data_IF_185480883280
#
_entry.id   IF_185480883280
#
_cell.length_a   1.000
_cell.length_b   1.000
_cell.length_c   1.000
_cell.angle_alpha   90.00
_cell.angle_beta   90.00
_cell.angle_gamma   90.00
#
_symmetry.space_group_name_H-M   'P 1'
#
loop_
_entity.id
_entity.type
_entity.pdbx_description
1 polymer ?
#
# COMPACT_ATOMS: atom_id res chain seq x y z
N UNK A 1 -10.05 -44.84 -14.81
CA UNK A 1 -9.47 -43.92 -15.06
C UNK A 1 -7.78 -43.84 -14.69
N UNK A 2 -7.50 -42.88 -15.96
CA UNK A 2 -5.85 -42.46 -15.69
C UNK A 2 -5.77 -41.63 -15.29
N UNK A 3 -4.78 -41.10 -14.12
CA UNK A 3 -4.38 -39.97 -13.61
C UNK A 3 -3.43 -39.66 -14.23
N UNK A 4 -3.10 -38.49 -14.47
CA UNK A 4 -1.75 -37.83 -15.19
C UNK A 4 -1.42 -37.15 -14.13
N UNK A 5 0.03 -37.49 -13.96
CA UNK A 5 0.69 -36.72 -13.11
C UNK A 5 1.80 -36.06 -14.04
N UNK A 6 1.90 -35.77 -14.69
CA UNK A 6 2.87 -35.50 -15.89
C UNK A 6 2.48 -33.64 -15.60
N UNK A 7 1.45 -33.26 -15.25
CA UNK A 7 1.22 -31.86 -15.57
C UNK A 7 2.01 -30.98 -14.44
N UNK A 8 2.53 -29.64 -14.03
CA UNK A 8 2.91 -29.01 -13.55
C UNK A 8 1.62 -28.53 -12.57
N UNK A 9 1.72 -29.15 -11.63
CA UNK A 9 0.36 -28.89 -10.18
C UNK A 9 0.72 -27.76 -9.99
N UNK A 10 -0.07 -26.95 -10.22
CA UNK A 10 -0.07 -25.36 -9.72
C UNK A 10 -1.02 -24.78 -8.77
N UNK A 11 -1.62 -26.03 -8.10
CA UNK A 11 -2.46 -25.62 -7.04
C UNK A 11 -1.85 -25.78 -5.35
N UNK A 12 -2.31 -25.57 -4.01
CA UNK A 12 -2.26 -25.83 -2.81
C UNK A 12 -2.70 -27.23 -2.83
N UNK A 13 -2.05 -28.02 -2.12
CA UNK A 13 -2.14 -29.40 -1.35
C UNK A 13 -2.35 -29.21 0.21
N UNK A 14 -3.25 -30.00 1.05
CA UNK A 14 -3.61 -29.96 2.20
C UNK A 14 -2.72 -31.37 2.32
N UNK A 15 -1.39 -31.76 3.13
CA UNK A 15 -0.38 -32.62 3.36
C UNK A 15 -0.13 -32.45 5.28
N UNK A 16 -0.59 -33.42 6.04
CA UNK A 16 -0.15 -33.66 7.22
C UNK A 16 -0.40 -32.21 7.98
N UNK A 17 -1.07 -31.44 8.04
CA UNK A 17 -1.60 -30.54 8.51
C UNK A 17 -0.69 -28.85 7.85
N UNK A 18 -0.01 -29.27 6.83
CA UNK A 18 0.49 -28.24 5.93
C UNK A 18 -0.19 -28.14 4.85
N UNK A 19 -0.14 -26.60 4.63
CA UNK A 19 -0.78 -26.25 2.85
C UNK A 19 0.47 -25.82 2.65
N UNK A 20 0.60 -26.93 1.23
CA UNK A 20 2.06 -27.10 -0.11
C UNK A 20 1.94 -25.98 -1.04
N UNK A 21 2.64 -25.69 -0.90
CA UNK A 21 2.64 -24.73 -2.49
C UNK A 21 3.41 -25.05 -3.90
N UNK A 22 3.18 -25.10 -4.74
CA UNK A 22 3.77 -25.52 -6.24
C UNK A 22 5.39 -25.79 -5.84
N UNK A 23 5.96 -24.38 -5.38
CA UNK A 23 7.47 -24.62 -5.03
C UNK A 23 7.87 -24.74 -3.81
N UNK A 24 7.41 -26.35 -3.30
CA UNK A 24 7.42 -26.34 -2.03
C UNK A 24 7.36 -26.30 -0.70
N UNK A 25 7.06 -24.68 -0.74
CA UNK A 25 6.71 -23.91 0.88
C UNK A 25 5.53 -24.70 1.47
N UNK A 26 5.80 -24.86 2.70
CA UNK A 26 4.91 -25.67 3.59
C UNK A 26 4.42 -23.70 4.23
N UNK A 27 3.44 -24.21 4.94
CA UNK A 27 2.29 -23.07 5.28
C UNK A 27 1.98 -23.91 6.51
N UNK A 28 2.34 -23.39 8.08
CA UNK A 28 1.78 -24.49 8.85
C UNK A 28 0.39 -23.59 9.31
N UNK A 29 -0.97 -24.27 9.80
CA UNK A 29 -1.99 -23.40 10.38
C UNK A 29 -1.62 -21.90 11.04
N UNK A 30 -0.23 -21.66 11.78
CA UNK A 30 0.14 -20.86 12.85
C UNK A 30 0.54 -19.43 11.72
N UNK A 31 1.09 -19.90 10.77
CA UNK A 31 1.60 -19.40 9.91
C UNK A 31 0.27 -18.67 9.06
N UNK A 32 -0.28 -19.54 8.46
CA UNK A 32 -1.42 -18.72 7.37
C UNK A 32 -2.04 -17.76 8.89
N UNK A 33 -2.30 -17.94 10.20
CA UNK A 33 -3.09 -17.31 10.52
C UNK A 33 -2.45 -15.96 11.37
N UNK A 34 -1.36 -15.66 11.07
CA UNK A 34 -0.41 -14.85 10.94
C UNK A 34 -0.54 -14.23 9.69
N UNK A 35 -0.29 -14.44 9.07
CA UNK A 35 -0.40 -13.85 7.32
C UNK A 35 -1.79 -13.38 7.44
N UNK A 36 -2.82 -13.66 7.63
CA UNK A 36 -3.95 -13.41 7.90
C UNK A 36 -4.72 -12.19 8.76
N UNK A 37 -3.73 -11.78 9.87
CA UNK A 37 -3.45 -10.95 11.10
C UNK A 37 -2.94 -10.12 10.33
N UNK A 38 -1.77 -10.35 9.63
CA UNK A 38 -1.15 -9.51 9.38
C UNK A 38 -2.00 -8.17 8.32
N UNK A 39 -2.41 -8.76 6.87
CA UNK A 39 -3.12 -8.43 6.23
C UNK A 39 -4.15 -7.56 6.48
N UNK A 40 -5.18 -8.01 7.76
CA UNK A 40 -5.76 -7.14 8.24
C UNK A 40 -5.47 -6.11 8.96
N UNK A 41 -4.05 -6.25 9.37
CA UNK A 41 -3.31 -4.76 10.05
C UNK A 41 -3.21 -4.13 8.79
N UNK A 42 -2.53 -4.33 7.82
CA UNK A 42 -1.96 -3.66 7.01
C UNK A 42 -3.48 -2.84 6.30
N UNK A 43 -4.18 -3.29 6.06
CA UNK A 43 -5.78 -2.56 5.40
C UNK A 43 -6.28 -1.64 6.38
N UNK A 44 -5.98 -2.13 8.19
CA UNK A 44 -6.38 -1.55 8.67
C UNK A 44 -5.17 0.22 8.88
N UNK A 45 -4.40 -0.24 8.74
CA UNK A 45 -3.17 1.09 8.32
C UNK A 45 -3.60 2.20 7.18
N UNK A 46 -3.67 1.39 5.70
CA UNK A 46 -4.06 1.90 5.09
C UNK A 46 -5.55 3.13 5.51
N UNK A 47 -6.34 2.31 5.63
CA UNK A 47 -7.64 3.34 5.98
C UNK A 47 -7.36 4.53 7.20
N UNK A 48 -5.91 4.38 8.17
CA UNK A 48 -5.72 5.58 8.80
C UNK A 48 -5.12 6.50 8.01
N UNK A 49 -4.22 6.08 6.92
CA UNK A 49 -3.82 6.96 6.36
C UNK A 49 -4.72 7.87 5.49
N UNK A 50 -5.68 6.61 4.67
CA UNK A 50 -6.98 7.85 3.97
C UNK A 50 -7.32 8.72 4.74
N UNK A 51 -8.00 8.45 5.95
CA UNK A 51 -8.29 9.54 7.31
C UNK A 51 -7.72 10.45 7.07
N UNK A 52 -6.09 10.12 7.40
CA UNK A 52 -5.21 11.46 7.91
C UNK A 52 -5.33 12.49 6.33
N UNK A 53 -5.06 11.88 5.08
CA UNK A 53 -4.98 12.73 4.19
C UNK A 53 -6.38 13.25 3.97
N UNK A 54 -7.19 12.88 4.12
CA UNK A 54 -8.38 13.82 4.22
C UNK A 54 -8.74 14.85 4.81
N UNK A 55 -8.22 14.96 6.31
CA UNK A 55 -8.15 15.20 7.05
C UNK A 55 -7.17 16.55 7.34
N UNK A 56 -6.27 16.71 5.84
CA UNK A 56 -5.58 17.71 5.95
C UNK A 56 -6.08 18.31 5.07
N UNK A 57 -6.16 20.00 6.17
CA UNK A 57 -6.39 21.19 5.86
C UNK A 57 -6.07 21.52 3.57
N UNK A 58 -6.76 21.19 2.70
CA UNK A 58 -6.38 21.77 1.45
C UNK A 58 -6.09 22.99 1.67
N UNK A 59 -4.74 23.58 1.37
CA UNK A 59 -4.21 24.87 1.46
C UNK A 59 -4.59 25.02 0.01
N UNK A 60 -5.67 26.32 -0.03
CA UNK A 60 -5.43 27.47 -1.45
C UNK A 60 -4.41 28.37 -1.60
N UNK A 61 -3.54 27.95 -2.55
CA UNK A 61 -1.91 28.50 -2.91
C UNK A 61 -3.01 29.27 -4.02
N UNK A 62 -2.97 30.18 -3.89
CA UNK A 62 -2.88 32.05 -4.33
C UNK A 62 -1.71 32.00 -5.57
N UNK A 63 -1.60 31.50 -6.65
CA UNK A 63 -0.35 32.11 -7.38
C UNK A 63 -0.72 33.64 -7.84
N UNK A 64 0.16 34.20 -7.59
CA UNK A 64 -0.21 35.74 -8.10
C UNK A 64 0.83 35.89 -9.12
N UNK A 65 1.10 36.59 -10.51
CA UNK A 65 2.46 36.75 -11.61
C UNK A 65 1.92 38.30 -11.69
N UNK A 66 3.33 38.26 -10.60
CA UNK A 66 3.71 40.15 -10.39
C UNK A 66 4.80 40.28 -11.52
N UNK A 67 5.20 40.95 -12.35
CA UNK A 67 6.50 41.72 -12.85
C UNK A 67 7.32 42.37 -12.36
N UNK A 68 8.71 41.82 -12.00
CA UNK A 68 9.45 42.11 -10.97
C UNK A 68 9.67 43.15 -10.73
N UNK A 69 9.70 44.28 -11.85
CA UNK A 69 9.78 46.10 -12.07
C UNK A 69 8.54 46.36 -10.28
N UNK A 70 7.99 46.01 -10.21
CA UNK A 70 6.62 46.14 -9.04
C UNK A 70 7.74 46.26 -7.92
N UNK A 71 7.93 44.98 -7.89
CA UNK A 71 8.32 44.56 -6.48
C UNK A 71 9.28 45.59 -6.53
N UNK A 72 10.75 45.89 -6.89
CA UNK A 72 11.52 46.63 -6.60
C UNK A 72 11.43 48.13 -6.33
N UNK A 73 10.31 48.68 -6.93
CA UNK A 73 9.78 50.18 -6.68
C UNK A 73 9.19 50.36 -5.15
N UNK A 74 8.32 48.52 -4.80
CA UNK A 74 7.85 48.65 -3.55
C UNK A 74 8.66 48.64 -2.20
N UNK A 75 9.61 47.70 -2.66
CA UNK A 75 10.95 47.28 -1.66
C UNK A 75 11.89 48.57 -1.34
N UNK A 76 11.66 49.82 -1.89
CA UNK A 76 12.57 51.31 -1.83
C UNK A 76 11.67 52.03 -0.93
N UNK A 77 10.03 51.92 -0.42
CA UNK A 77 9.21 52.89 -0.53
C UNK A 77 8.85 52.38 1.66
N UNK A 78 9.85 50.73 1.82
CA UNK A 78 9.57 50.49 2.65
C UNK A 78 10.90 50.28 3.64
N UNK A 79 11.19 51.51 3.58
CA UNK A 79 12.75 51.49 3.98
C UNK A 79 13.13 52.85 4.31
#
# INVERSE_FOLDING_TARGET
MQYDFTEDWHGWKLRGGFLVSPDRQHLTRERLEGLLWRDAQELRLAGLRSRREAMKPRQMVRVVVVELDEIRQRGKLAG
#
